data_IF_871386220168
#
_entry.id   IF_871386220168
#
_cell.length_a   1.000
_cell.length_b   1.000
_cell.length_c   1.000
_cell.angle_alpha   90.00
_cell.angle_beta   90.00
_cell.angle_gamma   90.00
#
_symmetry.space_group_name_H-M   'P 1'
#
loop_
_entity.id
_entity.type
_entity.pdbx_description
1 polymer ?
#
# COMPACT_ATOMS: atom_id res chain seq x y z
N UNK A 1 25.42 15.10 25.72
CA UNK A 1 24.24 13.98 26.84
C UNK A 1 22.74 14.60 26.73
N UNK A 2 22.03 13.73 26.35
CA UNK A 2 20.90 14.08 26.32
C UNK A 2 19.96 13.99 27.44
N UNK A 3 18.91 14.77 27.86
CA UNK A 3 18.21 13.65 28.97
C UNK A 3 17.86 12.56 28.53
N UNK A 4 17.94 11.50 29.62
CA UNK A 4 17.69 10.09 30.03
C UNK A 4 15.79 10.68 29.61
N UNK A 5 15.15 10.51 28.75
CA UNK A 5 13.24 10.65 28.92
C UNK A 5 13.44 9.50 29.68
N UNK A 6 12.87 10.11 31.11
CA UNK A 6 12.34 8.81 32.43
C UNK A 6 10.72 8.12 31.48
N UNK A 7 11.25 6.89 31.94
CA UNK A 7 9.93 6.12 32.45
C UNK A 7 9.07 6.14 31.53
N UNK A 8 8.55 5.86 30.50
CA UNK A 8 7.18 5.64 29.26
C UNK A 8 7.44 4.78 28.65
N UNK A 9 7.17 3.24 29.78
CA UNK A 9 7.48 2.30 28.96
C UNK A 9 6.62 2.08 27.55
N UNK A 10 5.09 2.51 27.59
CA UNK A 10 4.19 2.24 26.91
C UNK A 10 3.15 1.84 28.07
N UNK A 11 2.06 1.08 27.07
CA UNK A 11 1.27 0.09 27.68
C UNK A 11 0.73 -0.67 26.66
N UNK A 12 0.51 -2.56 26.58
CA UNK A 12 0.03 -2.86 25.67
C UNK A 12 -1.61 -3.13 25.83
N UNK A 13 -2.76 -3.06 25.30
CA UNK A 13 -3.78 -3.22 25.53
C UNK A 13 -4.50 -4.18 24.56
N UNK A 14 -4.94 -5.24 24.95
CA UNK A 14 -5.48 -5.93 24.24
C UNK A 14 -7.06 -5.36 24.00
N UNK A 15 -7.37 -5.48 22.09
CA UNK A 15 -8.86 -4.98 21.82
C UNK A 15 -9.77 -5.86 21.60
N UNK A 16 -9.18 -6.68 20.86
CA UNK A 16 -10.39 -7.41 20.24
C UNK A 16 -9.37 -9.19 20.42
N UNK A 17 -10.19 -10.29 20.86
CA UNK A 17 -9.12 -11.31 20.94
C UNK A 17 -9.35 -12.10 19.56
N UNK A 18 -9.98 -11.61 18.63
CA UNK A 18 -9.75 -11.82 16.50
C UNK A 18 -10.61 -10.92 16.29
N UNK A 19 -10.09 -10.43 15.17
CA UNK A 19 -11.31 -9.80 13.76
C UNK A 19 -11.61 -11.09 12.85
N UNK A 20 -11.49 -12.12 12.50
CA UNK A 20 -11.99 -13.19 11.85
C UNK A 20 -10.93 -13.05 10.53
N UNK A 21 -9.99 -12.03 10.63
CA UNK A 21 -8.82 -12.07 9.67
C UNK A 21 -7.67 -11.86 9.54
N UNK A 22 -6.40 -12.22 9.08
CA UNK A 22 -5.36 -11.91 9.12
C UNK A 22 -4.97 -9.99 9.04
N UNK A 23 -4.30 -9.92 9.30
CA UNK A 23 -4.01 -8.27 9.01
C UNK A 23 -2.88 -7.80 7.83
N UNK A 24 -2.95 -8.46 7.02
CA UNK A 24 -1.58 -8.74 6.01
C UNK A 24 -1.57 -7.25 5.60
N UNK A 25 -2.77 -6.35 5.07
CA UNK A 25 -2.75 -4.85 4.72
C UNK A 25 -3.57 -4.84 5.70
N UNK A 26 -3.56 -3.43 6.96
CA UNK A 26 -4.40 -2.16 7.41
C UNK A 26 -3.74 -0.68 6.58
N UNK A 27 -4.96 -0.07 6.82
CA UNK A 27 -4.66 1.68 7.02
C UNK A 27 -5.71 2.25 7.74
N UNK A 28 -4.80 3.28 8.72
CA UNK A 28 -5.84 4.14 9.15
C UNK A 28 -6.28 5.74 8.44
N UNK A 29 -7.82 5.69 8.32
CA UNK A 29 -8.61 6.60 7.51
C UNK A 29 -8.71 7.58 8.45
N UNK A 30 -8.90 9.04 7.48
CA UNK A 30 -9.22 10.53 8.29
C UNK A 30 -10.40 10.08 9.32
N UNK A 31 -11.15 9.16 9.53
CA UNK A 31 -12.58 9.42 10.72
C UNK A 31 -12.02 8.09 11.74
N UNK A 32 -10.98 8.38 11.96
CA UNK A 32 -10.23 7.30 13.17
C UNK A 32 -10.80 5.95 13.26
N UNK A 33 -10.95 5.37 11.97
CA UNK A 33 -11.66 3.91 11.62
C UNK A 33 -10.23 3.20 10.95
N UNK A 34 -10.00 1.66 11.01
CA UNK A 34 -8.83 0.83 10.25
C UNK A 34 -9.86 0.38 9.42
N UNK A 35 -9.35 0.06 8.06
CA UNK A 35 -9.51 -0.66 7.44
C UNK A 35 -8.29 -1.69 7.49
N UNK A 36 -8.95 -2.52 7.61
CA UNK A 36 -8.05 -4.24 7.66
C UNK A 36 -8.56 -5.32 6.27
N UNK A 37 -7.32 -5.75 6.00
CA UNK A 37 -7.81 -6.64 4.86
C UNK A 37 -6.48 -7.83 4.41
N UNK A 38 -7.50 -8.91 4.03
CA UNK A 38 -6.57 -10.49 4.00
C UNK A 38 -6.55 -10.68 2.42
N UNK A 39 -5.53 -12.13 2.41
CA UNK A 39 -5.96 -12.33 0.33
C UNK A 39 -7.04 -13.06 0.53
N UNK A 40 -7.41 -13.49 -0.98
CA UNK A 40 -9.02 -14.30 -0.99
C UNK A 40 -8.77 -15.40 -1.19
N UNK A 41 -7.38 -15.87 -1.29
CA UNK A 41 -6.99 -17.18 -2.14
C UNK A 41 -6.28 -18.26 -1.08
N UNK A 42 -6.76 -18.12 0.03
CA UNK A 42 -6.76 -18.66 1.03
C UNK A 42 -7.61 -19.70 2.20
N UNK A 43 -8.50 -20.01 1.57
CA UNK A 43 -9.72 -20.61 2.02
C UNK A 43 -10.51 -19.46 2.82
N UNK A 44 -11.40 -19.88 3.40
CA UNK A 44 -12.60 -19.05 4.11
C UNK A 44 -12.10 -18.36 5.20
N UNK A 45 -12.40 -17.19 5.76
CA UNK A 45 -12.02 -16.70 6.84
C UNK A 45 -13.11 -16.72 8.34
N UNK A 46 -12.87 -16.65 9.31
CA UNK A 46 -13.59 -16.83 10.43
C UNK A 46 -15.27 -15.94 10.66
N UNK A 47 -15.08 -15.19 9.74
CA UNK A 47 -16.08 -14.43 9.30
C UNK A 47 -17.19 -14.27 8.45
N UNK A 48 -18.17 -14.51 8.22
CA UNK A 48 -19.20 -14.73 7.18
C UNK A 48 -19.85 -13.09 6.63
N UNK A 49 -19.86 -13.05 5.66
CA UNK A 49 -20.35 -11.77 4.99
C UNK A 49 -22.43 -11.94 5.08
N UNK A 50 -22.89 -11.04 5.70
CA UNK A 50 -24.07 -10.74 5.54
C UNK A 50 -25.25 -11.05 4.30
N UNK A 51 -26.06 -11.23 4.27
CA UNK A 51 -26.75 -11.22 3.37
C UNK A 51 -26.59 -12.45 1.80
N UNK A 52 -26.05 -13.28 2.03
CA UNK A 52 -25.86 -14.17 0.87
C UNK A 52 -24.65 -13.66 -0.47
N UNK A 53 -24.11 -12.44 0.22
CA UNK A 53 -23.18 -11.99 -0.42
C UNK A 53 -21.98 -12.70 -0.74
N UNK A 54 -21.42 -13.50 -1.71
CA UNK A 54 -20.57 -14.34 -1.84
C UNK A 54 -19.32 -13.91 -3.08
N UNK A 55 -18.15 -13.68 -3.21
CA UNK A 55 -17.38 -13.66 -3.68
C UNK A 55 -17.48 -15.40 -4.95
N UNK A 56 -17.11 -15.18 -5.70
CA UNK A 56 -17.69 -15.78 -7.08
C UNK A 56 -16.82 -15.63 -7.81
N UNK A 57 -15.27 -16.61 -8.18
CA UNK A 57 -14.34 -16.67 -8.57
C UNK A 57 -14.18 -17.99 -9.07
N UNK A 58 -14.41 -18.79 -10.33
CA UNK A 58 -14.04 -19.95 -11.41
C UNK A 58 -12.96 -19.98 -11.09
N UNK A 59 -11.48 -19.09 -11.51
CA UNK A 59 -10.44 -19.54 -11.10
C UNK A 59 -9.84 -19.51 -9.75
N UNK A 60 -10.60 -18.68 -8.65
CA UNK A 60 -9.82 -18.98 -7.88
C UNK A 60 -9.22 -20.36 -7.33
N UNK A 61 -8.05 -20.62 -6.54
CA UNK A 61 -7.08 -21.88 -6.29
C UNK A 61 -7.51 -22.78 -5.39
N UNK A 62 -8.78 -22.23 -4.32
CA UNK A 62 -9.15 -22.86 -3.39
C UNK A 62 -10.77 -22.87 -2.76
N UNK A 63 -11.20 -21.72 -3.77
CA UNK A 63 -12.55 -21.83 -2.98
C UNK A 63 -13.37 -20.71 -4.03
N UNK A 64 -13.83 -21.88 -4.98
CA UNK A 64 -14.38 -20.68 -5.97
C UNK A 64 -15.72 -20.03 -5.55
N UNK A 65 -16.57 -20.17 -4.29
CA UNK A 65 -17.40 -19.89 -3.88
C UNK A 65 -17.10 -19.53 -2.48
N UNK A 66 -16.88 -18.02 -2.42
CA UNK A 66 -16.90 -17.92 -0.69
C UNK A 66 -17.14 -16.93 -0.39
N UNK A 67 -18.46 -17.02 1.09
CA UNK A 67 -19.36 -16.25 1.74
C UNK A 67 -18.82 -15.40 2.58
N UNK A 68 -17.29 -15.44 2.81
CA UNK A 68 -16.84 -15.25 4.23
C UNK A 68 -15.97 -13.36 3.26
N UNK A 69 -15.86 -13.17 4.99
CA UNK A 69 -15.44 -11.71 4.84
C UNK A 69 -13.65 -11.56 4.86
N UNK A 70 -12.98 -11.16 3.77
CA UNK A 70 -11.37 -11.02 3.65
C UNK A 70 -11.19 -9.35 3.88
N UNK A 71 -12.36 -8.56 4.88
CA UNK A 71 -12.14 -7.15 4.67
C UNK A 71 -12.69 -6.71 5.99
N UNK A 72 -12.33 -6.10 6.81
CA UNK A 72 -13.27 -5.71 7.62
C UNK A 72 -12.58 -3.93 7.86
N UNK A 73 -13.96 -2.85 8.68
CA UNK A 73 -13.84 -1.68 9.06
C UNK A 73 -13.61 -1.55 10.46
N UNK A 74 -12.59 -1.32 11.26
CA UNK A 74 -12.61 -1.09 12.44
C UNK A 74 -12.44 0.24 13.27
N UNK A 75 -13.73 0.53 14.23
CA UNK A 75 -13.68 1.44 14.54
C UNK A 75 -13.01 1.40 15.75
N UNK A 76 -12.79 2.73 16.41
CA UNK A 76 -11.07 2.63 17.38
C UNK A 76 -12.18 3.12 18.31
N UNK A 77 -13.12 4.56 18.46
CA UNK A 77 -13.40 4.57 19.63
C UNK A 77 -14.82 3.39 20.28
N UNK A 78 -15.64 2.84 19.29
CA UNK A 78 -16.44 1.75 19.61
C UNK A 78 -15.68 0.60 20.23
N UNK A 79 -14.66 0.12 19.64
CA UNK A 79 -13.79 -1.03 19.84
C UNK A 79 -14.47 -2.34 19.15
N UNK A 80 -15.43 -1.85 17.66
CA UNK A 80 -16.03 -2.78 17.15
C UNK A 80 -15.55 -3.08 15.68
N UNK A 81 -16.12 -3.79 14.97
CA UNK A 81 -15.50 -4.04 13.92
C UNK A 81 -16.98 -4.35 13.14
N UNK A 82 -17.10 -3.70 11.54
CA UNK A 82 -18.02 -4.31 10.13
C UNK A 82 -17.14 -5.15 9.46
N UNK A 83 -17.54 -5.88 8.88
CA UNK A 83 -17.42 -6.47 7.52
C UNK A 83 -17.11 -5.81 6.54
N UNK A 84 -16.44 -5.87 5.63
CA UNK A 84 -16.56 -5.12 4.34
C UNK A 84 -16.21 -6.41 2.89
N UNK A 85 -17.02 -6.18 1.82
CA UNK A 85 -16.99 -7.20 0.66
C UNK A 85 -15.44 -6.97 -0.28
N UNK A 86 -14.32 -7.60 -0.58
CA UNK A 86 -13.83 -7.46 -1.33
C UNK A 86 -13.66 -8.47 -2.03
N UNK A 87 -13.58 -8.26 -3.69
CA UNK A 87 -13.81 -8.94 -4.71
C UNK A 87 -12.93 -9.69 -5.30
N UNK A 88 -11.57 -9.39 -5.77
CA UNK A 88 -10.40 -9.50 -5.86
C UNK A 88 -9.03 -9.54 -5.15
N UNK A 89 -8.31 -10.18 -5.63
CA UNK A 89 -7.35 -11.05 -4.25
C UNK A 89 -6.14 -9.55 -4.34
N UNK A 90 -6.14 -9.26 -2.81
CA UNK A 90 -5.57 -7.95 -2.76
C UNK A 90 -3.70 -9.01 -2.07
N UNK A 91 -3.79 -9.98 -2.13
CA UNK A 91 -2.26 -10.67 -1.59
C UNK A 91 -1.31 -9.94 -2.59
N UNK A 92 -0.24 -9.50 -1.18
CA UNK A 92 0.99 -8.41 -2.02
C UNK A 92 0.61 -7.48 -2.91
N UNK A 93 -0.53 -6.57 -2.63
CA UNK A 93 -0.85 -5.65 -3.03
C UNK A 93 -0.10 -4.12 -1.82
N UNK A 94 -0.59 -3.11 -2.98
CA UNK A 94 -0.27 -1.87 -2.10
C UNK A 94 -1.11 -0.44 -2.41
N UNK A 95 -0.89 0.82 -1.36
CA UNK A 95 -1.72 2.01 -1.98
C UNK A 95 -2.05 2.59 -0.89
N UNK A 96 -2.12 3.99 -1.16
CA UNK A 96 -2.15 4.79 -0.57
C UNK A 96 -3.40 5.88 -0.56
N UNK A 97 -3.28 6.56 0.38
CA UNK A 97 -4.45 7.53 0.88
C UNK A 97 -4.72 8.69 0.55
N UNK A 98 -5.68 9.70 -0.12
CA UNK A 98 -5.82 10.95 -1.18
C UNK A 98 -5.84 11.39 -0.16
N UNK A 99 -5.63 13.07 -0.49
CA UNK A 99 -6.00 14.11 0.70
C UNK A 99 -7.79 14.22 1.04
N UNK A 100 -8.47 13.69 0.25
CA UNK A 100 -9.85 13.37 0.90
C UNK A 100 -10.23 12.53 1.81
N UNK A 101 -9.13 11.62 1.81
CA UNK A 101 -9.15 10.50 2.86
C UNK A 101 -9.40 9.08 2.24
N UNK A 102 -10.25 8.96 0.89
CA UNK A 102 -10.28 8.36 0.17
C UNK A 102 -8.92 7.47 0.05
N UNK A 103 -8.72 5.76 0.28
CA UNK A 103 -7.74 4.93 0.10
C UNK A 103 -7.81 4.32 -1.21
N UNK A 104 -6.78 4.37 -2.61
CA UNK A 104 -6.73 4.22 -3.55
C UNK A 104 -5.49 2.61 -2.85
N UNK A 105 -6.19 1.72 -3.36
CA UNK A 105 -5.71 0.03 -3.28
C UNK A 105 -5.64 -0.35 -4.53
N UNK A 106 -4.13 -0.66 -4.98
CA UNK A 106 -3.69 -1.31 -6.36
C UNK A 106 -2.97 -2.76 -6.32
N UNK A 107 -3.33 -3.43 -7.28
CA UNK A 107 -2.62 -4.55 -7.98
C UNK A 107 -3.00 -5.68 -6.58
N UNK A 108 -2.19 -6.90 -6.94
CA UNK A 108 -2.54 -7.97 -6.48
C UNK A 108 -1.93 -9.24 -6.76
N UNK A 109 -2.59 -10.40 -6.20
CA UNK A 109 -2.47 -11.76 -7.20
C UNK A 109 -3.93 -11.37 -7.68
N UNK A 110 -3.09 -12.74 -8.85
CA UNK A 110 -4.23 -13.52 -10.13
C UNK A 110 -5.67 -12.71 -10.55
N UNK A 111 -6.59 -12.47 -10.14
CA UNK A 111 -7.66 -11.39 -10.20
C UNK A 111 -7.50 -10.37 -9.68
N UNK A 112 -7.12 -10.24 -8.51
CA UNK A 112 -6.60 -8.88 -8.74
C UNK A 112 -5.12 -8.10 -9.21
N UNK A 113 -4.31 -8.45 -10.17
CA UNK A 113 -3.22 -8.32 -10.26
C UNK A 113 -3.34 -7.18 -11.16
N UNK A 114 -4.66 -6.46 -11.72
CA UNK A 114 -4.39 -5.40 -12.56
C UNK A 114 -5.61 -4.70 -12.12
N UNK A 115 -5.83 -4.47 -10.71
CA UNK A 115 -6.85 -3.99 -10.57
C UNK A 115 -6.87 -3.11 -9.60
N UNK A 116 -7.62 -1.76 -9.81
CA UNK A 116 -7.94 -0.44 -9.10
C UNK A 116 -8.95 -1.04 -7.80
N UNK A 117 -8.63 -0.75 -6.64
CA UNK A 117 -10.19 -0.68 -5.38
C UNK A 117 -9.49 0.52 -4.47
N UNK A 118 -10.80 0.99 -4.55
CA UNK A 118 -10.98 2.45 -3.81
C UNK A 118 -12.60 2.33 -2.47
N UNK A 119 -11.93 2.57 -1.65
CA UNK A 119 -12.71 3.18 -0.66
C UNK A 119 -12.88 4.59 -0.03
N UNK A 120 -14.32 5.02 0.26
CA UNK A 120 -14.12 6.80 0.82
C UNK A 120 -14.47 5.96 2.11
N UNK A 121 -13.90 6.70 2.87
CA UNK A 121 -14.37 6.81 4.09
C UNK A 121 -16.03 6.68 4.76
N UNK A 122 -16.35 6.38 5.50
CA UNK A 122 -17.73 6.53 6.07
C UNK A 122 -17.88 6.14 7.33
N UNK A 123 -19.12 6.92 7.80
CA UNK A 123 -19.37 6.74 9.14
C UNK A 123 -20.72 6.13 9.56
N UNK A 124 -21.33 6.47 8.63
CA UNK A 124 -23.10 5.26 8.77
C UNK A 124 -23.17 4.36 7.93
N UNK A 125 -21.99 3.34 7.88
CA UNK A 125 -21.89 1.81 7.59
C UNK A 125 -21.86 1.91 6.03
N UNK A 126 -22.70 2.48 5.56
CA UNK A 126 -22.69 2.06 3.94
C UNK A 126 -21.58 2.35 2.91
N UNK A 127 -20.18 2.36 3.08
CA UNK A 127 -19.33 2.23 2.51
C UNK A 127 -18.89 1.14 2.44
N UNK A 128 -18.21 0.61 1.09
CA UNK A 128 -17.45 -0.52 0.93
C UNK A 128 -16.60 -0.35 -0.49
N UNK A 129 -15.86 -1.40 -0.40
CA UNK A 129 -14.58 -1.41 -2.20
C UNK A 129 -15.55 -1.31 -2.75
N UNK A 130 -15.26 -0.03 -3.57
CA UNK A 130 -15.63 -0.17 -5.34
C UNK A 130 -14.34 -0.31 -5.81
N UNK A 131 -14.52 -1.60 -6.88
CA UNK A 131 -13.23 -2.42 -7.90
C UNK A 131 -13.56 -1.60 -9.03
N UNK A 132 -12.01 -1.47 -9.67
CA UNK A 132 -11.88 -1.71 -10.94
C UNK A 132 -11.15 -2.14 -11.62
N UNK A 133 -11.35 -3.92 -12.05
CA UNK A 133 -10.91 -5.06 -12.85
C UNK A 133 -10.18 -4.24 -13.86
N UNK A 134 -9.40 -4.42 -14.24
CA UNK A 134 -8.89 -4.30 -15.47
C UNK A 134 -8.21 -2.50 -16.15
N UNK A 135 -8.13 -2.43 -14.75
CA UNK A 135 -7.65 -0.69 -15.00
C UNK A 135 -6.39 -0.47 -14.91
N UNK A 136 -5.44 -1.14 -14.32
CA UNK A 136 -3.94 -1.11 -14.28
C UNK A 136 -3.29 -1.19 -15.90
N UNK A 137 -2.18 -0.94 -16.45
CA UNK A 137 -1.70 -1.08 -17.60
C UNK A 137 -0.96 -2.16 -17.70
N UNK A 138 -0.05 -2.13 -16.28
CA UNK A 138 0.69 -3.31 -15.75
C UNK A 138 -0.27 -4.30 -14.41
N UNK A 139 0.75 -5.78 -14.87
CA UNK A 139 0.63 -6.64 -13.59
C UNK A 139 1.12 -5.80 -12.13
N UNK A 140 0.60 -4.77 -11.23
CA UNK A 140 1.13 -4.34 -9.72
C UNK A 140 0.91 -5.76 -8.84
N UNK A 141 1.79 -6.64 -8.48
CA UNK A 141 2.24 -7.41 -7.39
C UNK A 141 3.43 -7.47 -6.62
N UNK A 142 3.54 -6.59 -5.88
CA UNK A 142 4.58 -6.12 -4.43
C UNK A 142 4.97 -4.86 -5.80
N UNK A 143 4.18 -4.23 -5.64
CA UNK A 143 4.11 -2.65 -6.18
C UNK A 143 4.21 -1.79 -5.01
N UNK A 144 4.81 -0.39 -5.03
CA UNK A 144 4.89 0.48 -4.04
C UNK A 144 3.94 1.67 -4.54
N UNK A 145 3.16 2.02 -3.68
CA UNK A 145 2.23 3.75 -4.16
C UNK A 145 2.86 4.93 -3.18
N UNK A 146 2.68 5.91 -3.72
CA UNK A 146 2.92 7.54 -3.11
C UNK A 146 1.86 8.52 -3.70
N UNK A 147 1.22 8.93 -2.85
CA UNK A 147 0.37 10.44 -3.40
C UNK A 147 1.24 11.37 -3.59
N UNK A 148 1.09 12.04 -4.72
CA UNK A 148 1.57 13.24 -5.37
C UNK A 148 1.16 14.41 -5.45
N UNK A 149 1.51 15.76 -5.26
CA UNK A 149 1.01 17.08 -5.06
C UNK A 149 -0.24 17.28 -5.53
N UNK A 150 -0.15 16.80 -7.14
CA UNK A 150 -1.37 16.96 -7.88
C UNK A 150 -2.51 16.49 -7.64
N UNK A 151 -2.22 15.17 -6.60
CA UNK A 151 -3.48 14.56 -5.79
C UNK A 151 -3.64 13.23 -6.89
N UNK A 152 -2.77 12.54 -7.86
CA UNK A 152 -2.46 11.49 -8.46
C UNK A 152 -1.77 10.78 -7.42
N UNK A 153 -1.85 9.42 -7.62
CA UNK A 153 -0.68 8.28 -6.96
C UNK A 153 -0.26 7.67 -7.55
N UNK A 154 1.08 7.72 -8.11
CA UNK A 154 2.62 6.96 -8.35
C UNK A 154 2.12 5.67 -8.35
N UNK A 155 2.48 4.17 -8.87
CA UNK A 155 2.36 3.20 -8.90
C UNK A 155 4.07 2.78 -9.07
N UNK A 156 4.77 2.55 -8.42
CA UNK A 156 5.83 2.02 -8.95
C UNK A 156 6.11 0.03 -8.67
N UNK A 157 6.89 -0.24 -9.89
CA UNK A 157 7.31 -1.30 -9.51
C UNK A 157 6.18 -2.53 -9.82
N UNK A 158 6.82 -3.56 -9.21
CA UNK A 158 6.01 -5.29 -8.96
C UNK A 158 6.77 -6.22 -9.12
N UNK A 159 6.41 -7.28 -9.36
CA UNK A 159 7.21 -8.28 -9.66
C UNK A 159 7.69 -8.68 -11.19
N UNK A 160 9.09 -8.56 -11.39
CA UNK A 160 9.11 -8.41 -12.91
C UNK A 160 8.78 -6.96 -13.33
N UNK A 161 8.17 -6.10 -13.12
CA UNK A 161 8.00 -4.68 -13.74
C UNK A 161 8.74 -4.09 -13.33
N UNK A 162 9.48 -3.15 -14.70
CA UNK A 162 10.89 -2.31 -14.24
C UNK A 162 10.02 -0.91 -14.58
N UNK A 163 8.61 -0.29 -14.49
CA UNK A 163 8.31 0.46 -14.86
C UNK A 163 7.18 1.10 -13.56
N UNK A 164 6.56 2.67 -13.95
CA UNK A 164 5.71 3.18 -13.19
C UNK A 164 4.84 3.51 -13.81
N UNK A 165 3.39 3.88 -13.59
CA UNK A 165 2.26 4.47 -14.13
C UNK A 165 1.42 5.23 -12.82
N UNK A 166 0.11 6.01 -13.18
CA UNK A 166 -0.28 6.74 -12.35
C UNK A 166 -1.84 6.46 -12.01
N UNK A 167 -2.84 6.68 -10.93
CA UNK A 167 -3.72 6.57 -10.66
C UNK A 167 -3.96 8.64 -10.34
N UNK A 168 -5.56 8.90 -10.97
CA UNK A 168 -6.05 8.35 -11.90
C UNK A 168 -4.93 8.94 -13.44
N UNK A 169 -5.02 7.61 -14.15
CA UNK A 169 -4.55 7.97 -15.26
C UNK A 169 -4.84 9.04 -16.41
N UNK A 170 -4.23 9.52 -17.16
CA UNK A 170 -4.35 10.83 -18.55
C UNK A 170 -5.45 10.98 -18.95
N UNK A 171 -5.63 9.70 -19.82
CA UNK A 171 -7.14 9.60 -20.35
C UNK A 171 -7.69 7.60 -19.68
N UNK A 172 -8.74 7.94 -19.91
CA UNK A 172 -9.59 6.25 -19.53
C UNK A 172 -8.74 5.40 -20.43
N UNK A 173 -9.14 5.75 -21.93
CA UNK A 173 -8.08 4.54 -22.89
C UNK A 173 -6.57 4.49 -23.17
N UNK A 174 -5.32 5.35 -22.03
CA UNK A 174 -4.33 5.37 -22.19
C UNK A 174 -3.78 5.68 -20.70
N UNK A 175 -3.63 4.37 -19.89
CA UNK A 175 -2.74 3.57 -18.51
C UNK A 175 -1.33 3.55 -19.40
N UNK A 176 -0.70 4.51 -19.42
CA UNK A 176 0.85 4.72 -20.05
C UNK A 176 1.87 4.26 -18.58
N UNK A 177 1.82 2.91 -19.08
CA UNK A 177 3.46 3.11 -18.03
C UNK A 177 4.61 3.55 -18.72
N UNK A 178 5.32 3.69 -17.68
CA UNK A 178 6.62 4.69 -17.68
C UNK A 178 7.61 3.43 -17.83
N UNK A 179 8.68 3.42 -18.29
CA UNK A 179 9.99 2.62 -17.87
C UNK A 179 11.17 3.31 -17.06
N UNK A 180 11.37 2.67 -15.79
CA UNK A 180 12.35 3.15 -14.86
C UNK A 180 13.09 2.01 -14.97
N UNK A 181 14.60 2.16 -15.72
CA UNK A 181 15.37 1.25 -15.56
C UNK A 181 16.37 0.88 -14.51
N UNK A 182 16.19 1.54 -13.12
CA UNK A 182 16.72 1.69 -12.34
C UNK A 182 16.07 0.43 -11.83
N UNK A 183 15.12 -0.03 -11.47
CA UNK A 183 13.89 -1.13 -11.06
C UNK A 183 14.78 -2.35 -11.58
N UNK A 184 14.91 -2.44 -13.14
CA UNK A 184 16.14 -3.33 -13.37
C UNK A 184 17.44 -3.44 -12.89
N UNK A 185 18.04 -2.25 -12.58
CA UNK A 185 19.39 -2.95 -12.38
C UNK A 185 19.58 -3.34 -10.89
N UNK A 186 18.68 -2.83 -9.72
CA UNK A 186 17.91 -3.12 -8.79
C UNK A 186 18.05 -4.40 -8.28
N UNK A 187 17.51 -4.97 -9.46
CA UNK A 187 17.00 -6.30 -9.29
C UNK A 187 18.18 -7.51 -9.57
N UNK A 188 17.92 -8.39 -8.45
CA UNK A 188 19.15 -9.72 -8.18
C UNK A 188 18.11 -10.67 -8.73
N UNK A 189 18.84 -11.83 -8.18
CA UNK A 189 18.23 -13.32 -8.45
C UNK A 189 17.04 -13.62 -7.25
N UNK A 190 17.48 -13.12 -5.97
CA UNK A 190 16.44 -13.27 -5.06
C UNK A 190 15.07 -12.16 -4.96
N UNK A 191 15.28 -11.00 -5.98
CA UNK A 191 14.08 -9.82 -6.30
C UNK A 191 13.78 -9.51 -4.83
N UNK A 192 15.12 -8.70 -4.55
CA UNK A 192 15.16 -8.28 -3.14
C UNK A 192 15.37 -6.13 -3.64
N UNK A 193 13.95 -6.11 -4.47
CA UNK A 193 13.97 -4.59 -4.74
C UNK A 193 12.44 -4.56 -5.07
N UNK A 194 11.36 -5.36 -4.50
CA UNK A 194 9.82 -5.24 -4.26
C UNK A 194 9.75 -4.78 -3.46
N UNK A 195 8.88 -3.94 -3.92
CA UNK A 195 7.96 -3.07 -2.36
C UNK A 195 9.43 -1.54 -2.41
N UNK A 196 9.52 -0.80 -3.44
CA UNK A 196 11.01 0.17 -3.22
C UNK A 196 10.11 1.31 -2.51
N UNK A 197 11.23 1.56 -1.90
CA UNK A 197 10.70 2.65 -0.56
C UNK A 197 10.55 3.88 -1.45
N UNK A 198 9.29 4.83 -1.69
CA UNK A 198 9.01 5.95 -2.22
C UNK A 198 8.89 6.83 -0.92
N UNK A 199 9.74 7.73 -1.34
CA UNK A 199 9.42 9.35 -0.27
C UNK A 199 9.50 10.60 -1.47
N UNK A 200 8.33 11.29 -0.97
CA UNK A 200 8.31 12.43 -1.98
C UNK A 200 8.60 13.57 -1.02
N UNK A 201 9.54 14.13 -1.69
CA UNK A 201 10.49 15.35 -1.16
C UNK A 201 9.98 16.75 -0.98
N UNK A 202 10.24 17.54 -0.25
CA UNK A 202 9.62 18.74 -0.42
C UNK A 202 10.09 19.50 -1.95
N UNK A 203 10.87 19.38 -2.51
CA UNK A 203 11.37 19.74 -4.05
C UNK A 203 10.52 19.19 -5.12
N UNK A 204 9.76 18.30 -4.43
CA UNK A 204 8.62 18.10 -5.33
C UNK A 204 8.93 16.45 -6.41
N UNK A 205 10.50 15.87 -6.29
CA UNK A 205 11.00 15.05 -6.59
C UNK A 205 10.98 13.67 -5.72
N UNK A 206 10.73 12.16 -5.91
CA UNK A 206 10.52 11.13 -5.74
C UNK A 206 11.76 10.46 -5.14
N UNK A 207 12.05 10.63 -3.91
CA UNK A 207 13.71 9.49 -3.54
C UNK A 207 12.68 8.01 -3.56
N UNK A 208 13.56 7.36 -4.10
CA UNK A 208 13.48 5.83 -4.50
C UNK A 208 14.54 5.17 -3.69
N UNK A 209 14.02 4.10 -3.38
CA UNK A 209 14.90 3.10 -2.53
C UNK A 209 14.63 1.83 -3.02
N UNK A 210 15.41 1.26 -3.85
CA UNK A 210 15.70 -0.63 -4.18
C UNK A 210 16.78 -1.35 -3.92
N UNK A 211 16.50 -2.48 -3.45
CA UNK A 211 17.51 -3.19 -3.00
C UNK A 211 18.77 -2.63 -1.85
N UNK A 212 19.82 -2.30 -2.61
CA UNK A 212 21.07 -1.05 -1.75
C UNK A 212 21.36 0.44 -2.15
N UNK A 213 20.53 0.43 -3.51
CA UNK A 213 20.86 1.89 -4.23
C UNK A 213 19.77 2.76 -3.90
N UNK A 214 19.64 3.84 -4.38
CA UNK A 214 18.68 5.03 -4.43
C UNK A 214 18.82 5.99 -5.29
N UNK A 215 18.01 6.25 -5.81
CA UNK A 215 18.16 7.60 -6.61
C UNK A 215 16.96 8.61 -6.07
N UNK A 216 17.01 10.25 -6.89
CA UNK A 216 16.52 10.99 -6.50
C UNK A 216 15.56 11.27 -8.34
N UNK A 217 14.28 11.15 -8.47
CA UNK A 217 13.41 10.79 -9.53
C UNK A 217 12.29 11.84 -9.36
N UNK A 218 12.64 12.33 -10.81
CA UNK A 218 11.92 13.81 -11.34
C UNK A 218 10.73 13.08 -12.32
N UNK A 219 9.59 12.31 -11.73
CA UNK A 219 8.96 11.30 -12.08
C UNK A 219 7.96 12.29 -13.43
N UNK A 220 7.68 13.80 -13.13
CA UNK A 220 7.01 14.57 -14.39
C UNK A 220 8.09 14.36 -15.57
N UNK A 221 9.36 14.38 -15.53
CA UNK A 221 9.84 14.19 -16.74
C UNK A 221 10.69 12.63 -17.04
N UNK A 222 10.19 11.90 -15.99
CA UNK A 222 11.24 10.43 -16.26
C UNK A 222 12.55 10.58 -16.29
N UNK A 223 13.19 11.43 -15.19
CA UNK A 223 14.27 11.50 -15.32
C UNK A 223 14.85 11.42 -13.63
N UNK A 224 16.04 10.59 -13.85
CA UNK A 224 17.07 10.36 -12.81
C UNK A 224 17.86 11.75 -12.35
N UNK A 225 17.37 12.79 -11.00
CA UNK A 225 18.08 13.53 -10.92
C UNK A 225 19.56 13.71 -10.63
N UNK A 226 19.32 12.38 -9.40
CA UNK A 226 20.38 12.36 -9.03
C UNK A 226 20.63 10.81 -8.40
N UNK A 227 21.63 10.08 -8.37
CA UNK A 227 21.79 9.12 -7.85
C UNK A 227 23.03 9.32 -6.49
N UNK A 228 22.62 8.33 -5.43
CA UNK A 228 22.79 7.84 -4.10
C UNK A 228 24.16 7.12 -4.17
N UNK A 229 25.20 7.21 -3.30
CA UNK A 229 25.99 6.47 -3.02
C UNK A 229 25.04 4.78 -2.33
N UNK A 230 25.35 3.44 -2.56
CA UNK A 230 24.99 2.50 -2.16
C UNK A 230 24.88 2.20 -0.93
N UNK A 231 24.11 1.82 -0.14
CA UNK A 231 24.45 0.99 1.33
C UNK A 231 25.65 -0.41 1.31
N UNK A 232 26.55 0.64 1.82
CA UNK A 232 27.47 -0.35 2.51
C UNK A 232 27.11 -1.99 3.06
N UNK A 233 28.10 -2.62 2.39
CA UNK A 233 28.09 -4.08 3.13
C UNK A 233 26.85 -5.11 2.13
N UNK A 234 26.40 -4.18 1.24
CA UNK A 234 25.96 -5.31 0.21
C UNK A 234 24.38 -5.65 0.76
N UNK A 235 23.94 -5.15 1.67
CA UNK A 235 22.92 -5.63 2.52
C UNK A 235 21.68 -5.43 2.13
N UNK A 236 20.56 -5.87 1.26
CA UNK A 236 19.32 -5.12 0.72
C UNK A 236 18.26 -4.90 1.92
N UNK A 237 17.62 -3.77 1.53
CA UNK A 237 16.99 -3.60 2.50
C UNK A 237 15.05 -3.59 2.27
N UNK A 238 14.68 -4.13 1.09
CA UNK A 238 13.82 -4.36 0.82
C UNK A 238 13.23 -5.87 0.43
N UNK A 239 12.23 -5.83 0.56
CA UNK A 239 11.32 -7.41 0.15
C UNK A 239 11.85 -8.13 -1.14
N UNK A 240 12.26 -9.36 0.02
CA UNK A 240 12.36 -10.04 0.47
C UNK A 240 12.67 -9.85 2.05
N UNK A 241 13.72 -8.99 1.90
CA UNK A 241 14.74 -8.63 2.83
C UNK A 241 13.84 -7.30 3.15
N UNK A 242 13.16 -7.71 4.50
CA UNK A 242 11.97 -6.34 4.85
C UNK A 242 12.76 -5.89 5.89
N UNK A 243 13.61 -4.93 5.60
CA UNK A 243 14.04 -3.64 5.86
C UNK A 243 12.94 -2.36 5.78
N UNK A 244 12.82 -1.49 7.00
CA UNK A 244 11.49 -0.36 6.50
C UNK A 244 11.91 0.95 6.51
N UNK A 245 11.22 2.08 5.89
CA UNK A 245 11.69 3.32 5.96
C UNK A 245 10.42 4.48 6.03
N UNK A 246 11.30 4.89 7.11
CA UNK A 246 10.22 6.57 7.46
C UNK A 246 10.79 7.65 7.00
N UNK A 247 10.06 8.78 6.47
CA UNK A 247 10.68 9.84 6.90
C UNK A 247 10.09 10.67 8.31
N UNK A 248 11.64 11.29 8.78
CA UNK A 248 11.08 11.70 10.55
C UNK A 248 10.51 13.42 9.83
N UNK A 249 10.13 13.70 11.05
CA UNK A 249 9.83 15.53 10.92
C UNK A 249 10.68 15.81 10.87
N UNK A 250 10.99 17.15 9.89
CA UNK A 250 12.28 17.97 10.18
C UNK A 250 11.71 18.53 11.52
N UNK A 251 12.86 19.03 11.68
CA UNK A 251 13.29 19.41 13.22
C UNK A 251 13.18 21.11 13.51
N UNK A 252 11.73 21.42 12.99
CA UNK A 252 11.63 23.30 13.51
C UNK A 252 12.37 23.59 14.34
N UNK A 253 13.82 24.02 14.64
CA UNK A 253 14.05 24.71 16.31
C UNK A 253 12.67 25.38 16.41
N UNK A 254 12.29 25.17 17.10
CA UNK A 254 11.24 26.44 18.26
C UNK A 254 11.81 27.18 18.30
N UNK A 255 12.43 28.19 17.88
CA UNK A 255 12.96 29.87 18.34
C UNK A 255 11.77 30.32 19.26
N UNK A 256 12.11 30.25 20.64
CA UNK A 256 11.28 30.50 21.51
C UNK A 256 11.46 32.17 21.23
N UNK A 257 10.21 32.75 21.22
CA UNK A 257 10.00 34.38 21.40
C UNK A 257 9.94 34.58 22.47
N UNK A 258 10.85 35.19 23.41
CA UNK A 258 11.18 35.92 24.39
C UNK A 258 10.57 37.33 24.56
#
# INVERSE_FOLDING_TARGET
MLPAYAHIQGEWRLLQRSIGISAMHMQLLKNNKVVIFDRTDFGPSNISLPGRHCRLDPNDRVLKKDCTAHSILYDIRTNGFRRLTVQTDTWCSSGATRPDGTLVQTGGYNDGDHVIRILVPCNGGNCDWVEYPRSLSQRRWYASNQILPDGRVIIVGGRAQFNYEFYPGHSPSSSKSFRLNFLRETKDGHENNLYPFLHLLPDGNLFIFANTRSILFNYKRNHIVREFPAIPGADPRNYPSSGSSVLLPDRRKCSGRT
#
